data_IF_893852993592
#
_entry.id   IF_893852993592
#
_cell.length_a   1.000
_cell.length_b   1.000
_cell.length_c   1.000
_cell.angle_alpha   90.00
_cell.angle_beta   90.00
_cell.angle_gamma   90.00
#
_symmetry.space_group_name_H-M   'P 1'
#
loop_
_entity.id
_entity.type
_entity.pdbx_description
1 polymer ?
#
# COMPACT_ATOMS: atom_id res chain seq x y z
N UNK A 1 28.29 -36.45 -18.70
CA UNK A 1 27.56 -36.48 -19.43
C UNK A 1 26.12 -36.46 -18.88
N UNK A 2 25.34 -35.64 -18.10
CA UNK A 2 24.13 -36.33 -17.76
C UNK A 2 22.95 -35.72 -19.01
N UNK A 3 22.43 -36.29 -19.56
CA UNK A 3 21.21 -35.45 -20.58
C UNK A 3 20.23 -35.19 -19.33
N UNK A 4 20.02 -34.05 -20.16
CA UNK A 4 18.49 -33.07 -19.94
C UNK A 4 17.73 -33.23 -20.84
N UNK A 5 17.51 -34.30 -20.47
CA UNK A 5 15.69 -34.85 -21.36
C UNK A 5 14.72 -34.16 -20.85
N UNK A 6 14.43 -33.50 -21.97
CA UNK A 6 12.99 -32.94 -21.89
C UNK A 6 11.68 -33.58 -22.18
N UNK A 7 10.67 -34.04 -21.32
CA UNK A 7 9.42 -34.86 -21.42
C UNK A 7 8.44 -34.28 -22.50
N UNK A 8 8.19 -34.47 -23.63
CA UNK A 8 6.77 -34.04 -24.23
C UNK A 8 5.29 -35.23 -24.04
N UNK A 9 4.14 -34.16 -22.99
CA UNK A 9 3.52 -35.44 -23.06
C UNK A 9 2.24 -34.32 -23.30
N UNK A 10 0.54 -34.84 -23.73
CA UNK A 10 -0.76 -34.21 -23.83
C UNK A 10 -1.74 -35.26 -22.51
N UNK A 11 -0.86 -36.17 -21.50
CA UNK A 11 -2.09 -36.66 -21.21
C UNK A 11 -1.84 -36.44 -19.60
N UNK A 12 -1.57 -37.60 -18.23
CA UNK A 12 -1.30 -37.64 -17.07
C UNK A 12 0.07 -37.49 -16.95
N UNK A 13 1.52 -37.06 -16.06
CA UNK A 13 2.56 -36.55 -15.81
C UNK A 13 2.67 -37.09 -14.42
N UNK A 14 3.59 -37.46 -13.64
CA UNK A 14 3.57 -37.80 -12.23
C UNK A 14 5.63 -37.61 -12.30
N UNK A 15 5.60 -36.92 -11.50
CA UNK A 15 7.27 -36.80 -11.03
C UNK A 15 8.70 -37.19 -12.24
N UNK A 16 8.73 -35.85 -12.65
CA UNK A 16 10.10 -35.57 -13.66
C UNK A 16 10.50 -34.19 -12.97
N UNK A 17 12.03 -34.06 -13.82
CA UNK A 17 12.64 -32.73 -13.53
C UNK A 17 12.52 -32.15 -14.27
N UNK A 18 11.94 -32.18 -15.70
CA UNK A 18 11.73 -30.95 -16.75
C UNK A 18 10.83 -31.68 -17.81
N UNK A 19 9.67 -31.14 -17.71
CA UNK A 19 8.34 -31.41 -18.50
C UNK A 19 7.58 -29.92 -19.34
N UNK A 20 6.81 -30.51 -20.05
CA UNK A 20 6.13 -29.68 -21.15
C UNK A 20 4.51 -30.64 -21.22
N UNK A 21 3.86 -30.41 -20.61
CA UNK A 21 2.68 -31.02 -20.66
C UNK A 21 1.40 -30.62 -21.47
N UNK A 22 0.24 -30.33 -21.74
CA UNK A 22 -1.39 -29.80 -22.23
C UNK A 22 -2.21 -31.15 -21.66
N UNK A 23 -1.79 -31.29 -19.88
CA UNK A 23 -2.69 -32.60 -19.73
C UNK A 23 -2.80 -31.76 -17.88
N UNK A 24 -2.67 -33.57 -17.12
CA UNK A 24 -2.58 -33.31 -15.81
C UNK A 24 -1.18 -33.25 -15.15
N UNK A 25 -1.01 -32.49 -14.20
CA UNK A 25 0.30 -32.75 -13.92
C UNK A 25 0.20 -32.91 -12.17
N UNK A 26 1.17 -33.73 -11.73
CA UNK A 26 1.68 -33.86 -10.37
C UNK A 26 3.04 -34.03 -9.65
N UNK A 27 3.37 -33.04 -8.62
CA UNK A 27 4.91 -33.52 -7.81
C UNK A 27 5.78 -33.43 -9.07
N UNK A 28 6.34 -32.36 -9.72
CA UNK A 28 7.37 -31.96 -11.12
C UNK A 28 8.15 -31.42 -10.21
N UNK A 29 9.52 -30.69 -10.78
CA UNK A 29 10.08 -29.88 -10.39
C UNK A 29 10.47 -28.83 -11.38
N UNK A 30 10.56 -28.94 -12.71
CA UNK A 30 10.48 -27.86 -13.39
C UNK A 30 9.34 -27.98 -14.88
N UNK A 31 8.66 -27.34 -14.66
CA UNK A 31 7.03 -27.29 -15.64
C UNK A 31 6.57 -26.12 -16.43
N UNK A 32 6.16 -26.29 -17.93
CA UNK A 32 5.26 -26.07 -18.77
C UNK A 32 4.00 -26.83 -18.56
N UNK A 33 2.82 -26.12 -18.25
CA UNK A 33 1.74 -26.71 -18.74
C UNK A 33 1.00 -25.83 -19.21
N UNK A 34 -0.22 -26.03 -20.14
CA UNK A 34 -1.11 -25.48 -20.75
C UNK A 34 -3.04 -26.37 -20.18
N UNK A 35 -2.77 -26.77 -18.76
CA UNK A 35 -3.63 -27.86 -18.21
C UNK A 35 -3.89 -27.49 -16.79
N UNK A 36 -4.22 -28.87 -15.48
CA UNK A 36 -4.54 -28.38 -14.66
C UNK A 36 -2.97 -28.94 -13.75
N UNK A 37 -2.59 -28.77 -12.32
CA UNK A 37 -1.26 -28.39 -11.72
C UNK A 37 -1.44 -28.98 -10.27
N UNK A 38 -0.93 -29.77 -9.48
CA UNK A 38 -0.89 -29.57 -8.15
C UNK A 38 0.72 -30.21 -7.77
N UNK A 39 1.15 -29.10 -6.67
CA UNK A 39 2.29 -29.54 -5.37
C UNK A 39 3.43 -29.76 -6.44
N UNK A 40 3.81 -28.98 -7.29
CA UNK A 40 5.39 -28.54 -8.38
C UNK A 40 5.92 -27.71 -7.80
N UNK A 41 7.48 -27.79 -8.05
CA UNK A 41 7.83 -26.62 -7.60
C UNK A 41 8.29 -25.10 -8.57
N UNK A 42 8.66 -25.30 -9.60
CA UNK A 42 8.51 -24.35 -10.20
C UNK A 42 8.14 -24.26 -11.71
N UNK A 43 6.81 -23.22 -11.94
CA UNK A 43 6.18 -23.88 -13.21
C UNK A 43 5.61 -22.05 -13.59
N UNK A 44 5.89 -22.68 -15.07
CA UNK A 44 5.02 -21.76 -16.25
C UNK A 44 3.47 -22.44 -16.72
N UNK A 45 2.33 -22.04 -15.85
CA UNK A 45 1.12 -22.28 -16.67
C UNK A 45 0.02 -21.21 -17.23
N UNK A 46 -0.72 -21.87 -17.91
CA UNK A 46 -1.63 -21.23 -18.62
C UNK A 46 -3.63 -21.60 -18.16
N UNK A 47 -3.10 -22.36 -17.35
CA UNK A 47 -4.55 -23.23 -16.86
C UNK A 47 -4.74 -23.03 -15.12
N UNK A 48 -5.49 -23.56 -14.20
CA UNK A 48 -5.44 -24.02 -12.97
C UNK A 48 -4.28 -24.61 -12.12
N UNK A 49 -4.24 -23.92 -11.29
CA UNK A 49 -2.90 -24.71 -10.20
C UNK A 49 -3.41 -24.33 -8.60
N UNK A 50 -2.88 -25.24 -7.93
CA UNK A 50 -3.15 -25.46 -6.31
C UNK A 50 -2.10 -26.13 -5.76
N UNK A 51 -1.66 -25.49 -4.43
CA UNK A 51 -0.71 -25.64 -3.87
C UNK A 51 0.83 -26.33 -4.25
N UNK A 52 1.32 -25.08 -5.23
CA UNK A 52 2.19 -25.09 -5.65
C UNK A 52 3.38 -23.65 -4.95
N UNK A 53 4.47 -23.81 -5.52
CA UNK A 53 5.75 -23.02 -5.22
C UNK A 53 6.17 -22.84 -6.43
N UNK A 54 6.52 -21.52 -6.21
CA UNK A 54 7.29 -20.66 -7.53
C UNK A 54 6.73 -20.18 -8.61
N UNK A 55 5.28 -19.45 -9.08
CA UNK A 55 4.63 -19.61 -10.16
C UNK A 55 4.73 -18.53 -10.91
N UNK A 56 4.48 -18.98 -12.60
CA UNK A 56 4.09 -17.43 -13.12
C UNK A 56 2.95 -18.24 -14.00
N UNK A 57 1.68 -17.60 -13.79
CA UNK A 57 0.83 -18.16 -14.50
C UNK A 57 0.19 -17.06 -14.77
N UNK A 58 -0.93 -17.36 -16.17
CA UNK A 58 -2.07 -16.65 -16.77
C UNK A 58 -3.59 -16.36 -16.46
N UNK A 59 -3.82 -18.10 -15.84
CA UNK A 59 -5.18 -18.45 -15.62
C UNK A 59 -5.53 -18.30 -13.71
N UNK A 60 -6.11 -19.20 -13.44
CA UNK A 60 -6.59 -18.90 -11.79
C UNK A 60 -5.60 -19.96 -11.06
N UNK A 61 -6.07 -18.99 -9.39
CA UNK A 61 -4.70 -20.19 -8.94
C UNK A 61 -5.37 -19.68 -7.43
N UNK A 62 -5.13 -21.30 -6.45
CA UNK A 62 -5.56 -21.14 -4.75
C UNK A 62 -4.47 -21.64 -4.21
N UNK A 63 -4.14 -21.21 -3.40
CA UNK A 63 -3.02 -21.72 -2.17
C UNK A 63 -1.94 -22.06 -2.45
N UNK A 64 -1.18 -20.74 -3.24
CA UNK A 64 0.25 -20.96 -3.65
C UNK A 64 1.09 -20.01 -2.99
N UNK A 65 2.68 -20.16 -2.71
CA UNK A 65 3.78 -19.50 -1.79
C UNK A 65 3.76 -17.99 -2.68
N UNK A 66 4.89 -18.28 -3.51
CA UNK A 66 5.30 -17.08 -4.38
C UNK A 66 4.94 -17.60 -6.06
N UNK A 67 4.25 -16.00 -6.19
CA UNK A 67 3.58 -15.95 -7.69
C UNK A 67 3.48 -14.37 -8.31
N UNK A 68 3.46 -14.71 -9.45
CA UNK A 68 3.38 -13.47 -10.79
C UNK A 68 2.13 -14.25 -11.69
N UNK A 69 0.83 -13.47 -11.23
CA UNK A 69 -0.10 -13.68 -12.16
C UNK A 69 -0.87 -12.95 -12.84
N UNK A 70 -1.51 -13.04 -13.93
CA UNK A 70 -2.37 -11.50 -14.87
C UNK A 70 -3.58 -12.05 -14.76
N UNK A 71 -4.39 -13.60 -13.83
CA UNK A 71 -5.77 -13.59 -13.87
C UNK A 71 -6.37 -13.45 -12.56
N UNK A 72 -6.94 -14.12 -11.91
CA UNK A 72 -7.63 -14.49 -10.91
C UNK A 72 -7.01 -15.05 -9.96
N UNK A 73 -6.93 -14.50 -8.18
CA UNK A 73 -5.92 -15.24 -7.55
C UNK A 73 -6.63 -15.37 -5.84
N UNK A 74 -7.04 -16.47 -5.12
CA UNK A 74 -7.69 -16.60 -3.81
C UNK A 74 -6.23 -17.09 -2.52
N UNK A 75 -6.65 -16.79 -1.47
CA UNK A 75 -5.69 -17.50 -0.55
C UNK A 75 -3.94 -17.36 -0.36
N UNK A 76 -3.43 -16.45 -1.61
CA UNK A 76 -2.31 -16.63 -1.44
C UNK A 76 -1.09 -16.10 -0.25
N UNK A 77 0.12 -16.06 -0.07
CA UNK A 77 1.57 -15.71 0.71
C UNK A 77 2.05 -14.41 0.17
N UNK A 78 2.07 -14.81 -1.29
CA UNK A 78 3.09 -13.65 -1.58
C UNK A 78 2.75 -13.92 -2.90
N UNK A 79 2.17 -12.28 -3.49
CA UNK A 79 1.75 -11.99 -4.98
C UNK A 79 1.92 -10.70 -5.62
N UNK A 80 1.95 -11.01 -7.09
CA UNK A 80 2.12 -9.66 -7.77
C UNK A 80 0.86 -9.98 -8.89
N UNK A 81 0.19 -9.62 -8.54
CA UNK A 81 -1.22 -9.79 -9.60
C UNK A 81 -0.94 -8.43 -10.73
N UNK A 82 -1.68 -8.91 -11.64
CA UNK A 82 -2.33 -7.53 -12.86
C UNK A 82 -3.85 -7.62 -12.81
N UNK A 83 -4.64 -8.81 -11.96
CA UNK A 83 -6.17 -8.68 -12.21
C UNK A 83 -6.71 -9.11 -10.63
N UNK A 84 -7.65 -9.45 -10.90
CA UNK A 84 -8.38 -9.46 -9.44
C UNK A 84 -7.50 -10.83 -8.38
N UNK A 85 -8.01 -10.13 -6.98
CA UNK A 85 -7.29 -10.89 -5.74
C UNK A 85 -8.44 -10.76 -4.60
N UNK A 86 -8.30 -11.74 -4.48
CA UNK A 86 -8.66 -12.00 -2.79
C UNK A 86 -7.97 -12.41 -1.60
N UNK A 87 -8.05 -11.95 -0.25
CA UNK A 87 -7.67 -12.99 0.91
C UNK A 87 -6.58 -13.30 0.91
N UNK A 88 -5.11 -12.84 0.26
CA UNK A 88 -4.00 -12.53 0.67
C UNK A 88 -3.17 -11.98 1.50
N UNK A 89 -1.93 -12.64 1.71
CA UNK A 89 -1.26 -12.04 3.06
C UNK A 89 -0.16 -10.66 2.73
N UNK A 90 0.45 -10.59 1.66
CA UNK A 90 1.05 -9.61 1.35
C UNK A 90 0.98 -9.04 -0.68
N UNK A 91 0.60 -8.27 -0.94
CA UNK A 91 0.23 -8.07 -2.21
C UNK A 91 1.02 -7.11 -2.67
N UNK A 92 0.75 -7.07 -4.00
CA UNK A 92 1.89 -6.04 -4.64
C UNK A 92 0.69 -6.36 -6.43
N UNK A 93 -0.40 -5.17 -6.15
CA UNK A 93 -1.65 -5.41 -7.41
C UNK A 93 -1.04 -4.67 -8.38
N UNK A 94 -1.23 -4.01 -9.78
CA UNK A 94 -2.02 -3.33 -9.85
C UNK A 94 -3.56 -3.05 -10.97
N UNK A 95 -4.82 -4.28 -10.08
CA UNK A 95 -5.88 -4.14 -10.46
C UNK A 95 -6.52 -4.22 -9.35
N UNK A 96 -7.29 -4.51 -8.99
CA UNK A 96 -8.59 -4.78 -8.43
C UNK A 96 -8.75 -5.86 -6.77
N UNK A 97 -8.27 -5.35 -5.66
CA UNK A 97 -8.32 -6.31 -4.37
C UNK A 97 -9.33 -6.38 -3.49
N UNK A 98 -9.52 -7.36 -3.07
CA UNK A 98 -10.88 -7.12 -1.33
C UNK A 98 -9.83 -7.90 -0.28
N UNK A 99 -10.04 -7.50 0.86
CA UNK A 99 -9.75 -8.41 2.30
C UNK A 99 -8.18 -9.08 2.28
N UNK A 100 -7.64 -8.19 1.36
CA UNK A 100 -5.73 -8.45 1.84
C UNK A 100 -5.35 -8.04 2.86
N UNK A 101 -4.51 -8.27 3.82
CA UNK A 101 -3.57 -7.80 5.29
C UNK A 101 -2.75 -6.88 4.71
N UNK A 102 -1.64 -6.72 3.64
CA UNK A 102 -0.84 -6.19 4.10
C UNK A 102 -0.68 -5.85 1.99
N UNK A 103 -0.70 -4.44 1.57
CA UNK A 103 -1.22 -4.19 0.10
C UNK A 103 -0.01 -3.05 -0.44
N UNK A 104 0.80 -3.39 -1.61
CA UNK A 104 0.92 -2.31 -2.24
C UNK A 104 0.10 -2.14 -3.23
N UNK A 105 -0.45 -1.51 -3.66
CA UNK A 105 -1.27 -1.31 -4.86
C UNK A 105 -0.93 0.28 -5.69
N UNK A 106 -1.45 0.39 -6.62
CA UNK A 106 -1.88 1.70 -7.73
C UNK A 106 -3.34 2.33 -7.36
N UNK A 107 -4.49 1.10 -7.60
CA UNK A 107 -5.84 1.40 -7.59
C UNK A 107 -6.62 1.58 -6.35
N UNK A 108 -7.47 1.71 -6.14
CA UNK A 108 -8.89 1.80 -4.82
C UNK A 108 -8.71 0.53 -4.43
N UNK A 109 -8.91 0.58 -2.84
CA UNK A 109 -8.67 0.18 -1.90
C UNK A 109 -9.52 -0.27 -0.40
N UNK A 110 -10.22 -1.25 0.08
CA UNK A 110 -10.68 -1.69 1.53
C UNK A 110 -9.47 -2.18 2.19
N UNK A 111 -8.11 -2.15 2.61
CA UNK A 111 -7.75 -3.24 3.06
C UNK A 111 -6.99 -2.11 4.88
N UNK A 112 -6.73 -3.52 5.55
CA UNK A 112 -5.94 -2.91 7.22
C UNK A 112 -4.89 -2.10 6.87
N UNK A 113 -3.83 -2.27 6.07
CA UNK A 113 -3.02 -1.73 5.81
C UNK A 113 -2.34 -1.32 4.27
N UNK A 114 -2.32 -0.42 3.83
CA UNK A 114 -2.05 0.10 2.53
C UNK A 114 -1.00 0.98 2.19
N UNK A 115 0.18 0.77 1.29
CA UNK A 115 1.15 2.06 0.96
C UNK A 115 0.61 2.01 -0.59
N UNK A 116 0.05 3.07 -0.92
CA UNK A 116 0.02 3.71 -2.39
C UNK A 116 0.82 4.96 -2.63
N UNK A 117 0.40 5.43 -4.33
CA UNK A 117 1.09 6.28 -4.64
C UNK A 117 0.86 7.27 -5.78
N UNK A 118 -0.91 7.50 -5.48
CA UNK A 118 -2.38 7.93 -5.56
C UNK A 118 -3.10 8.96 -5.06
N UNK A 119 -4.18 8.56 -5.56
CA UNK A 119 -5.42 9.28 -4.72
C UNK A 119 -5.84 8.32 -3.72
N UNK A 120 -6.38 8.36 -2.27
CA UNK A 120 -6.93 7.21 -1.76
C UNK A 120 -7.77 8.36 -0.67
N UNK A 121 -9.04 7.04 -0.60
CA UNK A 121 -10.46 7.19 0.36
C UNK A 121 -10.40 6.46 1.34
N UNK A 122 -10.63 6.83 2.70
CA UNK A 122 -10.92 5.77 3.73
C UNK A 122 -9.95 4.37 3.88
N UNK A 123 -9.03 4.47 5.19
CA UNK A 123 -8.77 3.65 5.30
C UNK A 123 -8.30 3.55 6.98
N UNK A 124 -8.39 2.40 8.03
CA UNK A 124 -7.62 2.13 8.97
C UNK A 124 -6.61 2.69 9.27
N UNK A 125 -5.55 2.38 8.32
CA UNK A 125 -3.93 2.58 8.54
C UNK A 125 -3.55 2.95 6.79
N UNK A 126 -2.89 3.83 6.55
CA UNK A 126 -2.20 4.34 5.50
C UNK A 126 -0.96 5.23 5.23
N UNK A 127 -0.04 4.48 4.56
CA UNK A 127 1.12 5.86 4.21
C UNK A 127 1.12 5.85 2.37
N UNK A 128 0.78 7.24 2.55
CA UNK A 128 0.57 7.34 0.80
C UNK A 128 2.23 8.22 0.42
N UNK A 129 1.95 8.72 -0.91
CA UNK A 129 2.80 9.35 -1.65
C UNK A 129 1.52 10.37 -2.71
N UNK A 130 1.08 11.38 -1.95
CA UNK A 130 -0.31 11.66 -2.77
C UNK A 130 -1.38 12.25 -2.15
N UNK A 131 -2.55 12.71 -2.67
CA UNK A 131 -3.75 13.16 -1.79
C UNK A 131 -4.35 11.77 -1.39
N UNK A 132 -4.90 12.45 -0.46
CA UNK A 132 -5.53 11.42 0.58
C UNK A 132 -7.00 12.55 1.51
N UNK A 133 -7.98 11.73 1.61
CA UNK A 133 -9.06 12.61 2.32
C UNK A 133 -9.58 11.12 3.59
N UNK A 134 -10.33 11.64 4.74
CA UNK A 134 -10.91 10.50 5.65
C UNK A 134 -10.15 9.53 5.95
N UNK A 135 -9.00 9.56 6.65
CA UNK A 135 -8.45 7.99 7.58
C UNK A 135 -8.44 8.40 9.14
N UNK A 136 -8.37 7.10 9.54
CA UNK A 136 -8.31 7.53 10.69
C UNK A 136 -6.53 7.50 11.49
N UNK A 137 -5.37 6.98 10.87
CA UNK A 137 -4.18 6.82 10.93
C UNK A 137 -3.25 7.04 10.05
N UNK A 138 -2.52 8.18 9.88
CA UNK A 138 -2.30 8.08 8.24
C UNK A 138 -0.44 8.54 7.89
N UNK A 139 0.33 8.24 7.42
CA UNK A 139 1.09 9.01 7.15
C UNK A 139 1.33 9.14 5.70
N UNK A 140 1.43 10.58 5.59
CA UNK A 140 1.62 10.95 3.90
C UNK A 140 2.48 11.99 3.65
N UNK A 141 3.32 11.91 2.22
CA UNK A 141 4.20 12.70 1.88
C UNK A 141 2.88 13.30 0.29
N UNK A 142 2.73 14.72 0.41
CA UNK A 142 1.11 15.02 -0.45
C UNK A 142 0.00 16.24 0.72
N UNK A 143 -0.59 16.06 -0.37
CA UNK A 143 -2.01 16.77 0.49
C UNK A 143 -3.24 15.52 1.51
N UNK A 144 -3.46 16.27 2.01
CA UNK A 144 -4.11 15.57 3.02
C UNK A 144 -5.49 16.40 3.75
N UNK A 145 -7.10 16.24 4.03
CA UNK A 145 -8.31 16.66 4.38
C UNK A 145 -8.56 15.56 5.32
N UNK A 146 -9.40 16.20 6.32
CA UNK A 146 -10.48 15.83 7.16
C UNK A 146 -10.20 14.39 7.94
N UNK A 147 -8.73 14.21 8.35
CA UNK A 147 -8.46 13.15 9.30
C UNK A 147 -8.01 13.58 10.95
N UNK A 148 -8.21 12.01 11.59
CA UNK A 148 -7.90 11.86 13.03
C UNK A 148 -6.58 12.35 13.45
N UNK A 149 -5.56 11.23 13.07
CA UNK A 149 -4.27 11.33 13.58
C UNK A 149 -3.60 11.00 12.12
N UNK A 150 -2.14 11.78 12.58
CA UNK A 150 -1.85 12.06 11.13
C UNK A 150 -0.03 12.94 11.27
N UNK A 151 0.79 12.05 10.24
CA UNK A 151 2.10 12.64 9.81
C UNK A 151 2.37 12.96 8.41
N UNK A 152 1.92 13.66 8.30
CA UNK A 152 2.83 14.25 6.71
C UNK A 152 3.87 15.22 6.36
N UNK A 153 4.35 15.27 5.10
CA UNK A 153 5.38 15.90 4.76
C UNK A 153 4.53 16.86 3.20
N UNK A 154 3.57 17.91 3.88
CA UNK A 154 2.88 18.37 2.63
C UNK A 154 2.25 19.68 3.02
N UNK A 155 1.26 19.97 2.16
CA UNK A 155 -0.21 20.31 2.87
C UNK A 155 -1.37 19.78 3.69
N UNK A 156 -1.83 20.41 4.45
CA UNK A 156 -3.03 19.54 5.36
C UNK A 156 -3.86 20.84 5.51
N UNK A 157 -5.15 20.18 5.46
CA UNK A 157 -6.33 20.94 6.32
C UNK A 157 -7.30 20.40 6.92
N UNK A 158 -8.09 20.85 7.98
CA UNK A 158 -8.81 20.35 8.77
C UNK A 158 -8.96 19.14 9.85
N UNK A 159 -8.00 18.88 10.46
CA UNK A 159 -7.59 17.62 11.05
C UNK A 159 -7.11 17.59 12.63
N UNK A 160 -7.34 16.66 13.24
CA UNK A 160 -7.38 16.70 14.62
C UNK A 160 -5.97 16.85 15.52
N UNK A 161 -5.25 15.60 15.06
CA UNK A 161 -3.90 15.43 15.50
C UNK A 161 -3.01 15.33 14.47
N UNK A 162 -2.09 16.50 15.02
CA UNK A 162 -1.24 16.36 13.21
C UNK A 162 0.47 16.06 14.26
N UNK A 163 1.31 15.89 13.04
CA UNK A 163 2.33 16.43 12.56
C UNK A 163 2.76 16.28 11.63
N UNK A 164 3.19 17.72 11.13
CA UNK A 164 3.61 18.06 9.70
C UNK A 164 4.64 18.90 9.57
N UNK A 165 5.77 18.55 8.22
CA UNK A 165 6.45 19.31 7.71
C UNK A 165 5.94 20.35 6.87
N UNK A 166 5.51 21.44 6.42
CA UNK A 166 4.82 21.97 5.53
C UNK A 166 3.87 23.27 6.18
N UNK A 167 3.03 23.42 5.03
CA UNK A 167 1.91 23.82 5.32
C UNK A 167 0.60 23.48 5.56
N UNK A 168 -0.22 24.16 6.97
CA UNK A 168 -1.15 23.75 8.27
C UNK A 168 -2.08 24.64 7.62
N UNK A 169 -3.68 24.55 7.11
CA UNK A 169 -4.61 25.19 7.93
C UNK A 169 -6.03 24.57 8.51
N UNK A 170 -6.58 25.36 9.70
CA UNK A 170 -7.50 24.75 10.34
C UNK A 170 -7.85 23.55 11.09
N UNK A 171 -6.15 23.21 11.90
CA UNK A 171 -6.40 21.75 12.77
C UNK A 171 -6.51 22.65 14.25
N UNK A 172 -6.58 21.67 14.55
CA UNK A 172 -6.81 21.34 16.66
C UNK A 172 -5.55 21.58 17.39
N UNK A 173 -4.87 20.08 17.33
CA UNK A 173 -4.01 19.83 17.80
C UNK A 173 -2.83 19.60 17.23
N UNK A 174 -1.63 20.77 16.83
CA UNK A 174 -0.67 20.56 15.41
C UNK A 174 0.80 20.47 16.08
N UNK A 175 1.75 19.93 15.43
CA UNK A 175 2.89 19.95 15.47
C UNK A 175 4.18 20.40 14.21
N UNK A 176 4.28 21.77 14.40
CA UNK A 176 4.78 21.75 12.72
C UNK A 176 6.06 22.14 12.39
N UNK A 177 6.73 22.29 11.38
CA UNK A 177 8.15 22.51 11.14
C UNK A 177 7.64 23.57 9.66
N UNK A 178 7.24 24.79 9.42
CA UNK A 178 6.63 25.36 8.40
C UNK A 178 5.64 26.16 8.58
N UNK A 179 4.74 26.55 7.74
CA UNK A 179 3.49 27.60 8.00
C UNK A 179 2.16 27.50 8.42
N UNK A 180 1.34 28.00 9.16
CA UNK A 180 0.37 27.38 9.63
C UNK A 180 -0.69 28.67 10.09
N UNK A 181 -1.94 28.39 9.91
CA UNK A 181 -3.09 29.21 9.30
C UNK A 181 -4.05 28.34 10.90
N UNK A 182 -4.73 29.38 11.26
CA UNK A 182 -6.12 29.34 11.98
C UNK A 182 -6.44 28.07 12.81
N UNK A 183 -4.94 28.00 13.86
CA UNK A 183 -5.46 25.95 14.42
C UNK A 183 -5.38 26.76 16.15
N UNK A 184 -5.84 25.92 16.73
CA UNK A 184 -6.47 25.87 18.55
C UNK A 184 -5.36 25.98 18.95
N UNK A 185 -4.48 24.61 18.94
CA UNK A 185 -3.46 24.58 20.15
C UNK A 185 -1.92 24.02 18.92
N UNK A 186 -1.26 24.94 19.98
CA UNK A 186 0.03 24.61 18.69
C UNK A 186 1.63 24.76 18.93
N UNK A 187 2.27 24.06 18.37
CA UNK A 187 3.71 24.05 18.58
C UNK A 187 4.46 24.17 17.08
N UNK A 188 4.93 25.52 16.90
CA UNK A 188 5.93 25.31 15.61
C UNK A 188 7.23 25.59 15.77
N UNK A 189 8.12 25.52 14.27
CA UNK A 189 9.28 26.52 14.31
C UNK A 189 9.13 26.48 13.06
N UNK A 190 8.71 27.93 12.79
CA UNK A 190 8.46 28.43 11.55
C UNK A 190 7.52 30.12 11.59
N UNK A 191 7.01 30.42 10.39
CA UNK A 191 5.92 31.61 10.63
C UNK A 191 4.42 30.65 11.06
N UNK A 192 3.48 31.74 12.24
CA UNK A 192 2.10 31.56 12.10
C UNK A 192 1.12 32.38 12.23
N UNK A 193 -0.13 32.73 11.87
CA UNK A 193 -1.35 33.47 11.32
C UNK A 193 -2.04 32.85 12.20
N UNK A 194 -3.12 33.57 12.95
CA UNK A 194 -4.25 33.43 13.58
C UNK A 194 -4.10 32.34 14.47
N UNK A 195 -3.77 31.95 15.36
CA UNK A 195 -3.78 30.72 16.48
C UNK A 195 -3.90 31.26 17.21
N UNK A 196 -5.14 30.54 18.60
CA UNK A 196 -5.71 30.44 19.62
C UNK A 196 -4.15 30.63 21.04
N UNK A 197 -3.99 28.97 20.65
CA UNK A 197 -2.84 28.67 21.77
C UNK A 197 -1.64 28.33 21.04
N UNK A 198 -0.58 29.27 21.20
CA UNK A 198 0.28 28.58 20.40
C UNK A 198 2.05 29.04 21.11
N UNK A 199 3.00 28.04 21.00
CA UNK A 199 4.46 27.97 21.67
C UNK A 199 5.22 27.84 20.05
N UNK A 200 5.89 29.15 19.73
CA UNK A 200 6.77 28.96 18.51
C UNK A 200 8.07 29.09 18.48
N UNK A 201 8.81 29.21 17.57
CA UNK A 201 10.20 29.15 17.47
C UNK A 201 10.03 29.89 15.65
N UNK A 202 9.88 31.36 15.65
CA UNK A 202 10.15 31.51 14.16
C UNK A 202 9.31 32.89 14.51
N UNK A 203 8.65 33.36 13.59
CA UNK A 203 7.61 34.82 13.36
C UNK A 203 6.07 34.05 13.79
N UNK A 204 5.42 35.09 14.51
CA UNK A 204 3.85 35.00 14.66
C UNK A 204 3.18 36.58 14.65
N UNK A 205 2.07 36.22 14.02
CA UNK A 205 1.13 37.25 13.73
C UNK A 205 -0.24 36.70 14.44
N UNK A 206 -0.99 37.71 14.92
CA UNK A 206 -2.36 37.69 15.31
C UNK A 206 -2.71 36.46 16.16
N UNK A 207 -2.26 35.85 16.73
CA UNK A 207 -2.28 35.05 18.06
C UNK A 207 -2.86 35.43 19.37
N UNK A 208 -4.16 34.78 19.78
CA UNK A 208 -4.32 35.20 20.98
C UNK A 208 -3.44 35.01 22.47
N UNK A 209 -2.94 33.77 22.25
CA UNK A 209 -1.94 33.08 23.97
C UNK A 209 -0.57 33.06 23.37
N UNK A 210 0.55 33.31 23.44
CA UNK A 210 1.45 32.89 22.93
C UNK A 210 2.76 33.23 23.20
N UNK A 211 3.20 31.93 23.53
CA UNK A 211 4.84 31.23 24.10
C UNK A 211 5.59 31.63 22.87
N UNK A 212 6.19 33.05 22.50
CA UNK A 212 7.33 32.80 21.09
C UNK A 212 8.81 33.15 21.61
N UNK A 213 9.70 32.14 21.10
CA UNK A 213 10.73 32.59 20.99
C UNK A 213 11.61 33.52 19.63
N UNK A 214 11.28 34.06 18.86
CA UNK A 214 11.29 34.90 18.02
C UNK A 214 10.58 35.88 17.60
N UNK A 215 10.32 36.72 16.18
CA UNK A 215 9.50 37.80 16.15
C UNK A 215 8.02 37.54 16.41
N UNK A 216 7.76 38.35 17.16
CA UNK A 216 5.74 39.36 17.41
C UNK A 216 5.39 39.92 16.60
N UNK A 217 4.66 40.31 15.90
CA UNK A 217 3.64 41.07 16.00
C UNK A 217 2.07 41.02 15.55
N UNK A 218 1.78 42.18 16.60
CA UNK A 218 0.35 41.85 16.70
C UNK A 218 -0.61 43.17 16.20
N UNK A 219 -1.27 43.26 15.64
CA UNK A 219 -2.11 44.11 14.59
C UNK A 219 -2.98 44.98 16.22
N UNK A 220 -2.60 46.13 16.29
CA UNK A 220 -3.47 47.46 17.04
C UNK A 220 -4.73 47.14 17.12
#
# INVERSE_FOLDING_TARGET
MTENKWIRNKGLMTENKWTRNKGLMTENKWTRNKGLMTENKWIRNKGLMTENKWIRNKGLMTENKWIRNKGLMTENKWTRNKGLMTENKWTRNKGLMTENKWTRNKGMNENKWTRNKGLMTENKWTRNKGLMNENKWTRNKGLMTENKWTRNKGLMTENKWTRNKGLMNENKWTRNKGLMTENKWTRNKGLMNENKWTRNKGLTTENKWTRNKGLMTENK
#
